data_IF_650463100028
#
_entry.id   IF_650463100028
#
_cell.length_a   1.000
_cell.length_b   1.000
_cell.length_c   1.000
_cell.angle_alpha   90.00
_cell.angle_beta   90.00
_cell.angle_gamma   90.00
#
_symmetry.space_group_name_H-M   'P 1'
#
loop_
_entity.id
_entity.type
_entity.pdbx_description
1 polymer ?
#
# COMPACT_ATOMS: atom_id res chain seq x y z
N UNK A 1 16.58 -15.28 -114.98
CA UNK A 1 16.16 -14.51 -113.42
C UNK A 1 17.46 -14.96 -112.25
N UNK A 2 18.34 -14.26 -111.86
CA UNK A 2 19.27 -14.94 -110.78
C UNK A 2 19.58 -14.04 -110.00
N UNK A 3 18.57 -13.59 -109.37
CA UNK A 3 18.90 -11.77 -108.37
C UNK A 3 18.23 -12.25 -106.90
N UNK A 4 18.63 -13.58 -106.34
CA UNK A 4 17.92 -14.08 -105.17
C UNK A 4 18.76 -15.25 -104.63
N UNK A 5 19.95 -15.94 -104.74
CA UNK A 5 20.98 -16.37 -104.27
C UNK A 5 22.14 -15.36 -103.26
N UNK A 6 22.11 -15.17 -102.83
CA UNK A 6 23.37 -14.34 -102.01
C UNK A 6 24.27 -15.07 -102.10
N UNK A 7 25.19 -14.16 -102.91
CA UNK A 7 26.72 -14.88 -103.21
C UNK A 7 27.59 -15.42 -102.00
N UNK A 8 27.93 -16.75 -102.74
CA UNK A 8 28.73 -17.39 -101.06
C UNK A 8 29.57 -16.32 -100.44
N UNK A 9 30.14 -15.57 -100.58
CA UNK A 9 30.69 -14.85 -100.63
C UNK A 9 30.37 -13.70 -98.73
N UNK A 10 29.08 -13.08 -99.59
CA UNK A 10 27.98 -12.13 -98.25
C UNK A 10 27.52 -13.64 -97.23
N UNK A 11 27.63 -14.84 -97.26
CA UNK A 11 26.82 -15.63 -96.35
C UNK A 11 28.11 -16.28 -95.76
N UNK A 12 29.35 -15.96 -96.62
CA UNK A 12 30.43 -16.02 -95.32
C UNK A 12 30.80 -15.21 -94.06
N UNK A 13 31.19 -13.71 -94.96
CA UNK A 13 31.10 -12.37 -94.09
C UNK A 13 30.65 -12.12 -93.39
N UNK A 14 28.59 -12.97 -93.26
CA UNK A 14 27.56 -12.76 -92.76
C UNK A 14 27.65 -13.85 -91.46
N UNK A 15 28.32 -15.01 -91.70
CA UNK A 15 28.62 -16.30 -90.68
C UNK A 15 29.51 -15.59 -89.63
N UNK A 16 30.51 -15.22 -90.25
CA UNK A 16 31.90 -14.75 -89.08
C UNK A 16 31.29 -13.70 -88.56
N UNK A 17 30.60 -12.22 -89.14
CA UNK A 17 29.82 -11.36 -88.75
C UNK A 17 28.70 -11.85 -87.38
N UNK A 18 27.97 -12.73 -87.55
CA UNK A 18 27.02 -13.44 -86.59
C UNK A 18 27.48 -14.24 -85.74
N UNK A 19 29.39 -14.93 -85.84
CA UNK A 19 29.58 -15.91 -84.78
C UNK A 19 30.44 -14.59 -83.77
N UNK A 20 30.91 -13.60 -84.46
CA UNK A 20 31.46 -12.74 -83.54
C UNK A 20 30.85 -12.01 -82.45
N UNK A 21 29.45 -11.83 -83.28
CA UNK A 21 28.41 -10.95 -81.84
C UNK A 21 27.78 -12.18 -81.07
N UNK A 22 27.87 -13.33 -81.65
CA UNK A 22 27.30 -14.54 -80.67
C UNK A 22 28.58 -14.55 -79.67
N UNK A 23 29.57 -14.64 -79.95
CA UNK A 23 31.00 -14.78 -79.07
C UNK A 23 30.64 -13.88 -77.87
N UNK A 24 30.58 -12.60 -78.43
CA UNK A 24 30.59 -11.40 -77.71
C UNK A 24 29.30 -11.12 -76.77
N UNK A 25 28.39 -11.68 -77.39
CA UNK A 25 26.92 -11.91 -76.60
C UNK A 25 27.59 -13.32 -75.34
N UNK A 26 27.77 -14.09 -75.55
CA UNK A 26 28.04 -15.39 -74.54
C UNK A 26 28.91 -14.75 -73.78
N UNK A 27 29.86 -13.96 -73.84
CA UNK A 27 31.14 -13.36 -72.95
C UNK A 27 29.93 -12.39 -71.94
N UNK A 28 29.75 -11.53 -72.76
CA UNK A 28 29.18 -10.28 -71.92
C UNK A 28 27.64 -10.21 -71.70
N UNK A 29 26.63 -10.51 -72.18
CA UNK A 29 25.61 -10.83 -71.84
C UNK A 29 24.98 -12.17 -71.10
N UNK A 30 25.82 -13.21 -70.93
CA UNK A 30 24.96 -14.36 -70.11
C UNK A 30 25.30 -14.13 -68.20
N UNK A 31 26.73 -13.18 -68.18
CA UNK A 31 27.00 -13.14 -66.79
C UNK A 31 25.97 -11.75 -66.14
N UNK A 32 25.92 -11.19 -66.48
CA UNK A 32 24.93 -9.89 -66.12
C UNK A 32 23.28 -10.62 -65.60
N UNK A 33 22.98 -11.11 -67.00
CA UNK A 33 21.65 -12.20 -67.10
C UNK A 33 22.00 -12.69 -65.73
N UNK A 34 22.26 -14.07 -65.58
CA UNK A 34 22.68 -14.78 -64.12
C UNK A 34 22.50 -14.09 -62.97
N UNK A 35 23.49 -13.11 -63.35
CA UNK A 35 23.98 -12.28 -61.95
C UNK A 35 22.21 -11.64 -61.27
N UNK A 36 21.82 -11.09 -62.28
CA UNK A 36 19.95 -10.19 -62.21
C UNK A 36 19.45 -11.54 -61.56
N UNK A 37 19.12 -12.67 -62.28
CA UNK A 37 18.43 -13.22 -61.96
C UNK A 37 18.68 -13.93 -60.36
N UNK A 38 19.86 -14.15 -59.68
CA UNK A 38 20.63 -14.94 -58.34
C UNK A 38 20.37 -13.77 -57.74
N UNK A 39 20.63 -12.45 -57.92
CA UNK A 39 20.44 -11.24 -57.04
C UNK A 39 18.50 -11.18 -56.78
N UNK A 40 17.62 -11.57 -57.16
CA UNK A 40 16.73 -11.58 -57.37
C UNK A 40 16.31 -12.76 -56.50
N UNK A 41 16.61 -13.93 -56.77
CA UNK A 41 16.35 -15.39 -56.16
C UNK A 41 17.16 -15.11 -54.35
N UNK A 42 17.63 -14.33 -54.68
CA UNK A 42 18.60 -14.05 -53.29
C UNK A 42 17.54 -13.17 -52.85
N UNK A 43 17.34 -12.10 -53.43
CA UNK A 43 16.61 -10.36 -52.67
C UNK A 43 14.99 -11.90 -52.39
N UNK A 44 14.25 -12.45 -53.08
CA UNK A 44 13.14 -12.85 -52.33
C UNK A 44 13.45 -14.03 -51.04
N UNK A 45 14.13 -14.84 -51.12
CA UNK A 45 14.72 -16.08 -50.16
C UNK A 45 14.83 -15.02 -48.81
N UNK A 46 15.48 -13.89 -49.12
CA UNK A 46 15.79 -13.41 -47.65
C UNK A 46 14.45 -12.74 -47.24
N UNK A 47 13.66 -11.61 -48.31
CA UNK A 47 12.40 -11.07 -48.19
C UNK A 47 11.54 -12.16 -47.20
N UNK A 48 11.18 -13.08 -47.83
CA UNK A 48 10.37 -14.50 -47.35
C UNK A 48 11.05 -15.05 -45.46
N UNK A 49 12.18 -15.04 -45.63
CA UNK A 49 12.57 -15.61 -44.48
C UNK A 49 12.77 -14.23 -43.33
N UNK A 50 13.05 -13.04 -43.60
CA UNK A 50 12.75 -12.05 -42.93
C UNK A 50 11.37 -11.81 -42.24
N UNK A 51 10.45 -11.65 -42.99
CA UNK A 51 9.13 -12.26 -43.20
C UNK A 51 8.97 -13.07 -42.17
N UNK A 52 9.02 -14.52 -42.11
CA UNK A 52 9.20 -15.26 -41.27
C UNK A 52 8.99 -15.33 -39.46
N UNK A 53 10.88 -14.58 -40.19
CA UNK A 53 11.35 -13.93 -38.60
C UNK A 53 10.34 -12.86 -37.94
N UNK A 54 9.97 -12.45 -38.87
CA UNK A 54 9.06 -11.12 -37.84
C UNK A 54 7.79 -11.61 -37.64
N UNK A 55 7.23 -12.70 -38.33
CA UNK A 55 5.44 -13.47 -37.63
C UNK A 55 6.05 -14.41 -36.43
N UNK A 56 7.18 -14.74 -36.31
CA UNK A 56 7.33 -15.64 -35.08
C UNK A 56 7.63 -14.62 -34.14
N UNK A 57 8.34 -13.41 -34.08
CA UNK A 57 8.50 -12.44 -33.04
C UNK A 57 7.51 -12.05 -32.80
N UNK A 58 6.57 -11.63 -33.28
CA UNK A 58 5.27 -11.03 -33.17
C UNK A 58 4.60 -12.52 -32.57
N UNK A 59 4.53 -13.14 -32.63
CA UNK A 59 3.80 -14.49 -32.38
C UNK A 59 4.51 -14.57 -30.61
N UNK A 60 6.01 -14.37 -30.84
CA UNK A 60 6.67 -14.78 -29.44
C UNK A 60 6.19 -13.16 -28.59
N UNK A 61 6.30 -12.00 -28.97
CA UNK A 61 5.80 -10.85 -28.08
C UNK A 61 4.51 -11.32 -27.69
N UNK A 62 3.20 -11.66 -28.59
CA UNK A 62 2.25 -11.83 -27.98
C UNK A 62 1.98 -12.87 -26.66
N UNK A 63 2.84 -14.18 -27.19
CA UNK A 63 2.77 -14.77 -26.02
C UNK A 63 3.31 -14.08 -24.10
N UNK A 64 4.61 -13.76 -24.64
CA UNK A 64 5.41 -12.41 -23.55
C UNK A 64 4.34 -12.16 -22.90
N UNK A 65 3.86 -10.96 -23.61
CA UNK A 65 2.61 -10.02 -23.17
C UNK A 65 1.17 -10.53 -22.42
N UNK A 66 1.06 -11.62 -22.73
CA UNK A 66 0.11 -12.65 -22.48
C UNK A 66 0.25 -13.21 -20.81
N UNK A 67 1.42 -13.48 -21.03
CA UNK A 67 2.33 -14.43 -19.76
C UNK A 67 2.23 -13.09 -18.32
N UNK A 68 2.80 -11.66 -18.90
CA UNK A 68 2.95 -10.40 -18.50
C UNK A 68 1.93 -9.80 -18.06
N UNK A 69 0.58 -9.96 -18.77
CA UNK A 69 -0.32 -9.59 -18.35
C UNK A 69 -0.89 -10.53 -16.78
N UNK A 70 -0.49 -11.86 -17.25
CA UNK A 70 -1.28 -13.06 -15.85
C UNK A 70 -0.27 -12.31 -15.00
N UNK A 71 1.05 -12.22 -15.10
CA UNK A 71 1.90 -11.82 -14.00
C UNK A 71 0.86 -10.82 -12.81
N UNK A 72 1.17 -9.62 -13.92
CA UNK A 72 0.49 -8.34 -13.14
C UNK A 72 -0.88 -8.94 -12.17
N UNK A 73 -1.80 -9.51 -13.03
CA UNK A 73 -3.27 -9.87 -12.46
C UNK A 73 -2.76 -10.77 -11.43
N UNK A 74 -1.53 -11.35 -10.96
CA UNK A 74 -1.09 -12.42 -9.99
C UNK A 74 -1.10 -11.51 -8.61
N UNK A 75 0.12 -10.95 -9.08
CA UNK A 75 0.87 -9.58 -8.22
C UNK A 75 -0.70 -8.81 -7.64
N UNK A 76 -1.25 -7.97 -8.77
CA UNK A 76 -2.22 -7.19 -7.91
C UNK A 76 -3.31 -8.10 -6.91
N UNK A 77 -3.78 -8.97 -7.40
CA UNK A 77 -4.41 -9.90 -6.51
C UNK A 77 -4.17 -9.96 -5.31
N UNK A 78 -2.16 -10.20 -5.10
CA UNK A 78 -1.83 -10.59 -4.19
C UNK A 78 -1.57 -9.07 -3.21
N UNK A 79 -1.12 -7.79 -3.96
CA UNK A 79 -0.95 -6.64 -3.64
C UNK A 79 -2.78 -6.09 -2.46
N UNK A 80 -3.54 -6.65 -3.04
CA UNK A 80 -5.15 -6.64 -2.73
C UNK A 80 -5.93 -7.75 -1.54
N UNK A 81 -4.97 -8.56 -1.67
CA UNK A 81 -5.29 -9.29 -0.37
C UNK A 81 -4.26 -8.94 0.63
N UNK A 82 -3.18 -8.79 0.29
CA UNK A 82 -2.12 -8.19 1.54
C UNK A 82 -2.99 -6.43 2.32
N UNK A 83 -3.14 -5.91 1.23
CA UNK A 83 -3.94 -5.36 1.56
C UNK A 83 -5.20 -5.11 2.74
N UNK A 84 -5.99 -5.85 2.28
CA UNK A 84 -7.26 -6.39 3.08
C UNK A 84 -7.07 -7.19 4.43
N UNK A 85 -6.19 -8.01 4.62
CA UNK A 85 -5.57 -8.42 5.61
C UNK A 85 -4.87 -7.42 6.72
N UNK A 86 -4.15 -6.87 6.01
CA UNK A 86 -3.16 -5.77 6.90
C UNK A 86 -4.57 -4.83 7.09
N UNK A 87 -5.45 -4.00 6.60
CA UNK A 87 -6.55 -3.09 6.62
C UNK A 87 -7.02 -3.58 8.03
N UNK A 88 -7.49 -4.94 7.88
CA UNK A 88 -8.15 -6.14 9.22
C UNK A 88 -7.50 -5.86 9.97
N UNK A 89 -6.57 -6.31 10.42
CA UNK A 89 -5.66 -5.99 11.45
C UNK A 89 -5.45 -5.29 12.08
N UNK A 90 -4.88 -4.41 11.72
CA UNK A 90 -4.87 -2.86 11.80
C UNK A 90 -6.77 -2.39 12.64
N UNK A 91 -7.57 -2.59 12.02
CA UNK A 91 -8.70 -2.51 12.34
C UNK A 91 -9.31 -3.12 14.02
N UNK A 92 -8.51 -4.54 13.96
CA UNK A 92 -8.75 -5.49 15.06
C UNK A 92 -7.77 -5.24 16.19
N UNK A 93 -6.65 -4.46 15.79
CA UNK A 93 -5.43 -3.62 16.79
C UNK A 93 -6.08 -2.67 17.53
N UNK A 94 -6.47 -1.72 16.34
CA UNK A 94 -7.16 -0.42 17.17
C UNK A 94 -8.55 -0.79 17.62
N UNK A 95 -9.08 -1.85 17.52
CA UNK A 95 -10.64 -2.39 18.69
C UNK A 95 -9.99 -2.75 19.86
N UNK A 96 -9.25 -3.37 19.97
CA UNK A 96 -8.39 -4.17 21.16
C UNK A 96 -7.72 -2.95 21.71
N UNK A 97 -6.79 -2.05 21.44
CA UNK A 97 -6.12 -0.53 21.81
C UNK A 97 -7.75 -0.21 22.96
N UNK A 98 -8.73 0.26 21.66
CA UNK A 98 -9.49 1.27 22.61
C UNK A 98 -10.24 0.84 23.91
N UNK A 99 -10.59 -1.03 23.61
CA UNK A 99 -11.17 -1.67 24.37
C UNK A 99 -10.40 -1.24 25.68
N UNK A 100 -8.81 -1.56 25.72
CA UNK A 100 -7.99 -1.58 27.06
C UNK A 100 -7.94 -0.34 27.26
N UNK A 101 -7.96 0.67 26.49
CA UNK A 101 -7.87 2.07 27.00
C UNK A 101 -9.43 2.24 27.62
N UNK A 102 -10.56 2.05 27.06
CA UNK A 102 -11.86 2.25 27.72
C UNK A 102 -11.68 1.39 29.15
N UNK A 103 -11.02 -0.16 29.47
CA UNK A 103 -10.85 -0.22 30.76
C UNK A 103 -10.22 0.17 31.93
N UNK A 104 -8.99 0.89 31.18
CA UNK A 104 -8.33 1.78 31.98
C UNK A 104 -9.34 2.74 32.13
N UNK A 105 -10.18 3.82 31.75
CA UNK A 105 -10.40 4.35 31.70
C UNK A 105 -11.36 4.47 33.04
N UNK A 106 -12.10 3.48 32.88
CA UNK A 106 -12.94 2.42 33.51
C UNK A 106 -12.66 2.59 34.96
N UNK A 107 -11.69 2.16 35.48
CA UNK A 107 -10.61 2.00 36.26
C UNK A 107 -10.36 3.12 36.80
N UNK A 108 -9.83 3.67 36.83
CA UNK A 108 -9.44 5.57 36.99
C UNK A 108 -10.61 5.73 37.34
N UNK A 109 -12.21 5.94 36.96
CA UNK A 109 -12.81 6.46 37.09
C UNK A 109 -13.60 6.47 38.52
N UNK A 110 -13.32 4.66 38.58
CA UNK A 110 -13.91 4.01 40.21
C UNK A 110 -13.31 4.75 40.66
N UNK A 111 -11.56 4.68 40.99
CA UNK A 111 -10.71 4.37 41.72
C UNK A 111 -11.00 6.34 42.36
N UNK A 112 -11.14 7.08 41.18
CA UNK A 112 -11.48 8.33 41.40
C UNK A 112 -12.95 8.77 42.15
N UNK A 113 -13.99 8.12 41.79
CA UNK A 113 -15.26 8.17 42.57
C UNK A 113 -15.32 7.46 44.05
N UNK A 114 -14.35 6.79 43.65
CA UNK A 114 -13.80 6.19 45.61
C UNK A 114 -13.27 7.33 46.19
N UNK A 115 -11.83 7.68 45.78
CA UNK A 115 -11.86 8.91 46.83
C UNK A 115 -12.50 10.01 46.92
N UNK A 116 -13.47 10.48 45.81
CA UNK A 116 -14.38 11.47 46.16
C UNK A 116 -15.80 10.84 47.34
N UNK A 117 -15.91 9.80 47.23
CA UNK A 117 -17.13 9.76 48.03
C UNK A 117 -16.21 9.40 49.57
N UNK A 118 -15.00 9.54 49.49
CA UNK A 118 -14.14 9.06 50.88
C UNK A 118 -13.89 11.50 51.47
N UNK A 119 -13.90 11.98 50.95
CA UNK A 119 -13.56 12.51 50.60
C UNK A 119 -14.77 13.45 51.40
N UNK A 120 -15.99 13.69 50.70
CA UNK A 120 -17.02 13.72 51.15
C UNK A 120 -17.43 13.24 52.65
N UNK A 121 -17.51 11.64 52.65
CA UNK A 121 -17.82 11.55 53.98
C UNK A 121 -16.66 11.99 55.19
N UNK A 122 -15.56 12.27 54.52
CA UNK A 122 -14.90 13.04 55.65
C UNK A 122 -15.48 14.69 55.93
N UNK A 123 -15.80 15.30 54.74
CA UNK A 123 -16.30 16.69 54.77
C UNK A 123 -17.74 16.20 55.82
N UNK A 124 -18.53 15.94 55.59
CA UNK A 124 -19.91 15.08 56.32
C UNK A 124 -19.28 14.95 57.73
N UNK A 125 -18.24 14.22 58.13
CA UNK A 125 -18.21 14.25 59.72
C UNK A 125 -17.61 15.28 60.16
N UNK A 126 -16.49 16.23 59.53
CA UNK A 126 -16.22 17.41 60.57
C UNK A 126 -17.62 18.39 60.19
N UNK A 127 -18.41 18.45 59.54
CA UNK A 127 -19.76 19.31 59.59
C UNK A 127 -20.56 18.43 61.04
N UNK A 128 -20.16 17.39 60.72
CA UNK A 128 -21.42 16.24 62.14
C UNK A 128 -21.06 17.08 63.21
N UNK A 129 -19.25 17.36 63.19
CA UNK A 129 -18.84 17.14 64.97
C UNK A 129 -18.84 18.99 65.18
N UNK A 130 -18.76 19.75 63.76
CA UNK A 130 -18.74 20.92 64.43
C UNK A 130 -19.98 21.34 64.53
N UNK A 131 -21.48 21.08 64.02
CA UNK A 131 -23.01 21.02 64.43
C UNK A 131 -22.56 20.53 66.23
N UNK A 132 -22.25 19.39 66.42
CA UNK A 132 -22.42 18.60 68.10
C UNK A 132 -21.70 19.72 69.14
N UNK A 133 -20.81 20.20 68.44
CA UNK A 133 -19.88 21.70 69.03
C UNK A 133 -20.85 22.63 69.85
N UNK A 134 -21.40 22.90 68.38
CA UNK A 134 -22.32 23.83 68.57
C UNK A 134 -23.54 23.83 69.64
N UNK A 135 -24.41 22.94 69.23
CA UNK A 135 -25.11 22.36 70.25
C UNK A 135 -24.72 22.31 71.66
N UNK A 136 -23.54 21.33 72.29
CA UNK A 136 -23.20 20.76 73.58
C UNK A 136 -22.98 22.63 73.80
N UNK A 137 -22.35 23.63 72.86
CA UNK A 137 -21.86 25.17 73.65
C UNK A 137 -23.55 25.39 73.76
N UNK A 138 -24.56 25.26 73.02
CA UNK A 138 -25.72 25.64 73.32
C UNK A 138 -26.66 25.25 74.52
N UNK A 139 -26.57 24.09 74.82
CA UNK A 139 -26.61 23.55 75.97
C UNK A 139 -26.45 23.77 77.20
N UNK A 140 -25.03 24.11 77.25
CA UNK A 140 -23.91 24.20 78.68
C UNK A 140 -24.39 26.21 78.42
N UNK A 141 -24.42 27.10 77.20
CA UNK A 141 -24.81 28.17 77.57
C UNK A 141 -26.62 28.51 78.47
N UNK A 142 -27.41 27.52 78.19
CA UNK A 142 -28.88 27.39 78.42
C UNK A 142 -28.51 26.63 80.29
N UNK A 143 -27.78 25.90 80.33
CA UNK A 143 -27.74 24.78 81.68
C UNK A 143 -27.18 25.90 82.79
N UNK A 144 -25.87 26.85 82.26
CA UNK A 144 -25.24 27.89 83.44
C UNK A 144 -25.70 29.10 82.95
N UNK A 145 -27.02 29.27 82.55
CA UNK A 145 -28.03 30.63 83.06
C UNK A 145 -28.20 30.81 84.36
N UNK A 146 -28.32 30.06 85.12
CA UNK A 146 -28.26 29.87 86.65
C UNK A 146 -27.16 29.85 87.45
N UNK A 147 -27.06 31.37 88.17
CA UNK A 147 -25.92 31.93 88.66
C UNK A 147 -25.73 30.80 89.83
N UNK A 148 -26.87 29.88 90.80
CA UNK A 148 -26.08 28.70 91.40
C UNK A 148 -25.57 27.53 90.97
N UNK A 149 -25.80 27.18 89.61
CA UNK A 149 -24.85 26.29 88.98
C UNK A 149 -23.73 26.44 88.12
N UNK A 150 -23.73 27.51 88.03
CA UNK A 150 -21.85 28.38 87.49
C UNK A 150 -20.98 28.12 88.89
N UNK A 151 -21.93 28.81 90.34
CA UNK A 151 -20.96 28.36 91.58
C UNK A 151 -20.77 26.81 91.65
N UNK A 152 -21.62 26.08 91.48
CA UNK A 152 -20.95 24.91 91.49
C UNK A 152 -20.43 23.70 90.95
N UNK A 153 -20.37 24.47 89.37
CA UNK A 153 -19.16 24.24 88.08
C UNK A 153 -17.65 24.76 89.05
N UNK A 154 -17.51 25.56 89.93
CA UNK A 154 -16.06 26.63 90.23
C UNK A 154 -16.04 25.59 91.29
N UNK A 155 -16.81 25.55 92.23
CA UNK A 155 -16.63 24.65 93.55
C UNK A 155 -15.94 22.84 92.95
N UNK A 156 -16.30 22.22 92.41
CA UNK A 156 -15.93 21.14 91.73
C UNK A 156 -14.74 21.20 91.02
N UNK A 157 -14.49 22.46 89.96
CA UNK A 157 -13.44 22.69 89.12
C UNK A 157 -12.03 22.71 90.45
N UNK A 158 -12.44 23.30 91.49
CA UNK A 158 -11.63 23.84 92.68
C UNK A 158 -11.79 22.25 93.17
N UNK A 159 -12.16 21.35 93.29
CA UNK A 159 -11.84 20.53 94.06
C UNK A 159 -11.24 19.24 93.04
N UNK A 160 -11.57 19.28 91.89
CA UNK A 160 -10.91 18.51 90.85
C UNK A 160 -9.30 18.50 90.83
N UNK A 161 -8.69 20.02 91.00
CA UNK A 161 -7.45 20.85 91.04
C UNK A 161 -7.00 20.00 92.59
N UNK A 162 -7.95 20.23 93.58
CA UNK A 162 -7.02 19.90 94.57
C UNK A 162 -6.83 18.27 94.97
N UNK A 163 -7.49 17.60 94.03
CA UNK A 163 -7.07 16.51 93.86
C UNK A 163 -6.32 15.46 92.71
N UNK A 164 -5.71 16.46 92.82
CA UNK A 164 -4.31 16.41 91.47
C UNK A 164 -2.78 17.16 92.34
#
# INVERSE_FOLDING_TARGET
MGLITPGIGLLFWMFIAFTAVLFILRKFAWKPILQALKERETSITTALSEARMAREEVSLLKVKNNELIHEVQEERDAILKEARDTKSAIVADAKNRAKEEADRMIKQAREEILSEKNAAMSEIRSHVASLSIEIAEKILKSELSEEKKQKALIDNLIDEIKLN
#
